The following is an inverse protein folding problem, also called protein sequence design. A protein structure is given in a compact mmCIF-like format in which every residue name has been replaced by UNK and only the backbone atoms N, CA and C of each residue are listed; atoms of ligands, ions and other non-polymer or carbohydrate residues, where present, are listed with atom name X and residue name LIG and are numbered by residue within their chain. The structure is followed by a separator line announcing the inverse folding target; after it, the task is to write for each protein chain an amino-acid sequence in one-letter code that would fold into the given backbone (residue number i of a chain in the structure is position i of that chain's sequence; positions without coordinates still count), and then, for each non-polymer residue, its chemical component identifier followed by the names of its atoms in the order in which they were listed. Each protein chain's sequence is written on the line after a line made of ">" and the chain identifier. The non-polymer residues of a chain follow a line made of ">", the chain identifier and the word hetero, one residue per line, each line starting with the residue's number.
data_IF_146150451149
#
_entry.id   IF_146150451149
#
_cell.length_a   1.000
_cell.length_b   1.000
_cell.length_c   1.000
_cell.angle_alpha   90.00
_cell.angle_beta   90.00
_cell.angle_gamma   90.00
#
_symmetry.space_group_name_H-M   'P 1'
#
loop_
_entity.id
_entity.type
_entity.pdbx_description
1 polymer ?
#
# COMPACT_ATOMS: atom_id res chain seq x y z
N UNK A 1 -6.42 27.87 7.95
CA UNK A 1 -6.46 26.38 7.10
C UNK A 1 -5.59 26.64 5.60
N UNK A 2 -4.95 25.57 5.36
CA UNK A 2 -3.32 25.83 4.63
C UNK A 2 -4.14 24.75 3.45
N UNK A 3 -4.44 25.06 2.61
CA UNK A 3 -5.42 24.53 1.46
C UNK A 3 -4.02 23.67 0.58
N UNK A 4 -4.35 21.97 0.71
CA UNK A 4 -3.56 21.30 0.19
C UNK A 4 -3.61 21.72 -1.63
N UNK A 5 -1.94 22.08 -1.34
CA UNK A 5 -1.55 22.71 -2.87
C UNK A 5 -1.86 21.52 -3.57
N UNK A 6 -2.57 21.63 -5.17
CA UNK A 6 -2.00 20.37 -5.77
C UNK A 6 -0.61 20.18 -6.10
N UNK A 7 -0.35 18.86 -6.27
CA UNK A 7 0.79 18.44 -6.96
C UNK A 7 0.23 18.35 -8.34
N UNK A 8 1.36 18.91 -9.63
CA UNK A 8 1.26 18.83 -10.67
C UNK A 8 2.20 18.12 -11.21
N UNK A 9 2.52 17.58 -11.82
CA UNK A 9 3.74 16.57 -12.67
C UNK A 9 5.03 17.81 -13.12
N UNK A 10 4.29 18.40 -13.36
CA UNK A 10 5.45 19.95 -13.48
C UNK A 10 5.85 20.24 -11.74
N UNK A 11 5.55 20.32 -11.02
CA UNK A 11 5.75 20.55 -9.60
C UNK A 11 6.49 19.34 -8.95
N UNK A 12 6.15 18.03 -9.03
CA UNK A 12 7.17 16.94 -8.86
C UNK A 12 8.74 17.00 -9.09
N UNK A 13 8.68 17.22 -10.85
CA UNK A 13 10.24 17.23 -11.58
C UNK A 13 10.50 18.73 -11.00
N UNK A 14 9.76 19.56 -10.50
CA UNK A 14 10.96 20.90 -10.37
C UNK A 14 10.62 21.03 -8.78
N UNK A 15 10.75 19.57 -8.07
CA UNK A 15 11.55 19.33 -6.58
C UNK A 15 12.93 18.62 -6.76
N UNK A 16 13.49 19.14 -5.67
CA UNK A 16 14.53 18.66 -5.78
C UNK A 16 14.64 16.85 -5.60
N UNK A 17 15.62 16.30 -6.08
CA UNK A 17 15.88 15.11 -6.04
C UNK A 17 16.64 15.22 -4.75
N UNK A 18 16.30 13.94 -4.02
CA UNK A 18 16.63 13.01 -2.79
C UNK A 18 17.88 11.85 -3.15
N UNK A 19 18.43 11.87 -2.71
CA UNK A 19 19.51 10.61 -2.25
C UNK A 19 18.30 9.94 -0.75
N UNK A 20 18.08 8.83 -0.96
CA UNK A 20 17.78 8.03 0.28
C UNK A 20 18.28 6.18 0.19
N UNK A 21 18.57 6.46 1.41
CA UNK A 21 18.84 4.83 1.49
C UNK A 21 17.55 4.08 2.55
N UNK A 22 17.60 2.69 1.63
CA UNK A 22 15.89 2.11 2.49
C UNK A 22 16.49 0.60 2.97
N UNK A 23 16.11 0.31 4.22
CA UNK A 23 16.35 -1.00 4.63
C UNK A 23 17.76 -1.13 5.11
N UNK A 24 17.69 -2.57 5.79
CA UNK A 24 19.15 -2.91 6.13
C UNK A 24 20.13 -2.82 5.35
N UNK A 25 19.72 -3.12 3.98
CA UNK A 25 20.83 -3.20 2.68
C UNK A 25 21.05 -1.90 2.45
N UNK A 26 20.72 -0.56 3.09
CA UNK A 26 20.99 0.56 2.27
C UNK A 26 20.87 0.98 0.88
N UNK A 27 19.99 0.22 0.28
CA UNK A 27 19.52 0.37 -1.33
C UNK A 27 19.30 1.52 -1.54
N UNK A 28 20.07 1.94 -2.47
CA UNK A 28 20.73 3.97 -2.87
C UNK A 28 18.66 4.09 -4.01
N UNK A 29 18.02 4.73 -3.65
CA UNK A 29 17.29 5.09 -4.34
C UNK A 29 16.93 6.69 -4.72
N UNK A 30 16.56 7.36 -5.38
CA UNK A 30 16.66 9.05 -6.17
C UNK A 30 15.11 9.18 -6.42
N UNK A 31 14.52 9.75 -4.78
CA UNK A 31 13.28 10.71 -5.35
C UNK A 31 13.10 11.81 -4.67
N UNK A 32 12.07 11.93 -5.79
CA UNK A 32 11.67 14.15 -5.81
C UNK A 32 11.04 14.28 -4.46
N UNK A 33 11.72 15.22 -3.58
CA UNK A 33 11.03 15.72 -2.22
C UNK A 33 9.62 15.86 -2.27
N UNK A 34 9.03 16.37 -3.23
CA UNK A 34 7.58 16.75 -3.51
C UNK A 34 6.59 15.20 -3.33
N UNK A 35 7.45 14.27 -3.53
CA UNK A 35 6.97 12.90 -3.09
C UNK A 35 6.93 12.47 -1.85
N UNK A 36 8.35 12.52 -0.95
CA UNK A 36 8.41 12.37 0.91
C UNK A 36 7.34 13.58 1.46
N UNK A 37 7.63 14.53 0.93
CA UNK A 37 6.90 16.00 1.85
C UNK A 37 5.44 15.97 2.04
N UNK A 38 4.67 14.96 1.49
CA UNK A 38 3.20 14.32 1.29
C UNK A 38 2.95 13.26 2.05
N UNK A 39 3.85 12.80 2.45
CA UNK A 39 4.02 11.27 3.66
C UNK A 39 3.28 12.21 4.74
N UNK A 40 2.24 11.47 5.49
CA UNK A 40 1.88 11.61 6.46
C UNK A 40 2.97 11.75 7.85
N UNK A 41 2.65 13.04 8.49
CA UNK A 41 3.80 13.35 9.22
C UNK A 41 4.05 12.37 10.18
N UNK A 42 2.93 11.26 10.96
CA UNK A 42 3.57 10.32 11.79
C UNK A 42 4.13 9.26 10.48
N UNK A 43 4.11 8.99 9.74
CA UNK A 43 5.05 7.85 8.54
C UNK A 43 6.21 8.56 8.62
N UNK A 44 6.29 10.33 8.23
CA UNK A 44 7.65 11.05 8.42
C UNK A 44 8.47 10.30 9.47
N UNK A 45 8.02 10.73 10.61
CA UNK A 45 8.38 10.64 11.94
C UNK A 45 9.24 9.06 12.33
N UNK A 46 8.43 8.03 11.86
CA UNK A 46 8.22 7.00 12.37
C UNK A 46 9.70 6.64 10.93
N UNK A 47 9.86 6.92 10.00
CA UNK A 47 10.83 6.76 8.83
C UNK A 47 11.97 7.69 9.18
N UNK A 48 12.04 8.25 10.23
CA UNK A 48 13.27 9.19 10.75
C UNK A 48 13.35 10.32 9.32
N UNK A 49 12.21 10.40 8.41
CA UNK A 49 12.75 11.69 7.45
C UNK A 49 12.18 12.73 8.29
N UNK A 50 12.94 13.86 7.97
CA UNK A 50 13.24 15.32 8.39
C UNK A 50 12.09 15.99 7.97
N UNK A 51 11.45 17.45 8.78
CA UNK A 51 10.67 17.91 8.79
C UNK A 51 10.78 18.77 7.60
N UNK A 52 12.42 19.34 7.32
CA UNK A 52 12.56 19.89 6.43
C UNK A 52 13.38 19.28 5.94
N UNK A 53 13.50 18.85 4.61
CA UNK A 53 15.22 18.38 3.67
C UNK A 53 15.63 19.69 3.45
N UNK A 54 16.66 19.85 4.21
CA UNK A 54 17.67 20.38 3.84
C UNK A 54 18.88 19.86 3.77
N UNK A 55 20.02 19.84 2.32
CA UNK A 55 21.38 18.81 2.59
C UNK A 55 21.65 18.00 1.51
N UNK A 56 22.83 17.57 1.62
CA UNK A 56 23.41 17.25 -0.06
C UNK A 56 23.31 15.71 0.90
N UNK A 57 23.23 15.38 2.35
CA UNK A 57 23.66 13.97 2.92
C UNK A 57 21.91 13.06 2.39
N UNK A 58 22.80 11.68 2.69
CA UNK A 58 21.00 10.78 2.33
C UNK A 58 20.29 10.59 3.62
N UNK A 59 19.00 10.82 3.36
CA UNK A 59 18.16 10.45 3.73
C UNK A 59 18.36 8.90 4.14
N UNK A 60 18.12 8.13 5.85
CA UNK A 60 18.50 6.68 5.78
C UNK A 60 17.47 6.16 6.58
N UNK A 61 16.83 5.55 5.78
CA UNK A 61 15.09 4.85 6.06
C UNK A 61 15.39 3.74 6.71
N UNK A 62 15.68 3.35 7.91
CA UNK A 62 15.85 1.63 8.48
C UNK A 62 14.78 0.93 8.56
N UNK A 63 13.56 1.18 8.93
CA UNK A 63 12.63 0.79 10.04
C UNK A 63 11.15 0.31 9.21
N UNK A 64 11.95 0.08 7.78
CA UNK A 64 11.32 -0.42 6.27
C UNK A 64 11.99 -1.22 5.37
N UNK A 65 11.13 -2.04 4.50
CA UNK A 65 12.25 -2.69 3.71
C UNK A 65 11.60 -1.76 2.74
N UNK A 66 12.26 -2.04 1.17
CA UNK A 66 12.32 -1.58 -0.04
C UNK A 66 11.37 -1.29 -0.67
N UNK A 67 10.17 -2.83 -0.87
CA UNK A 67 9.23 -2.59 -1.89
C UNK A 67 8.03 -1.93 -1.07
N UNK A 68 7.85 -2.23 0.63
CA UNK A 68 6.87 -1.52 1.15
C UNK A 68 7.39 0.00 1.07
N UNK A 69 8.64 1.13 0.80
CA UNK A 69 8.51 2.20 0.97
C UNK A 69 8.48 2.34 -0.53
N UNK A 70 8.53 1.30 -1.56
CA UNK A 70 8.28 1.88 -2.86
C UNK A 70 6.99 2.45 -2.91
N UNK A 71 5.99 1.03 -2.34
CA UNK A 71 4.82 1.18 -2.54
C UNK A 71 4.54 2.84 -1.48
N UNK A 72 4.73 3.52 -0.76
CA UNK A 72 4.73 4.71 -0.38
C UNK A 72 5.05 5.37 -1.28
N UNK A 73 6.10 5.71 -1.80
CA UNK A 73 6.24 6.43 -3.30
C UNK A 73 5.23 6.64 -4.59
N UNK A 74 5.16 5.01 -5.03
CA UNK A 74 4.09 5.19 -5.94
C UNK A 74 2.74 5.54 -5.78
N UNK A 75 2.41 5.14 -4.54
CA UNK A 75 1.37 5.30 -4.30
C UNK A 75 0.98 7.21 -4.29
N UNK A 76 1.77 8.40 -4.12
CA UNK A 76 1.57 9.59 -4.15
C UNK A 76 1.53 10.11 -5.49
N UNK A 77 2.45 9.28 -6.45
CA UNK A 77 2.49 9.44 -8.14
C UNK A 77 1.10 8.60 -8.76
N UNK A 78 0.86 7.53 -8.15
CA UNK A 78 0.05 6.51 -8.98
C UNK A 78 -1.50 7.55 -9.14
N UNK A 79 -1.58 7.94 -7.65
CA UNK A 79 -2.74 8.58 -6.85
C UNK A 79 -3.23 9.89 -7.82
N UNK A 80 -2.18 10.53 -8.69
CA UNK A 80 -2.13 11.59 -9.84
C UNK A 80 -1.79 11.38 -11.20
N UNK A 81 -1.55 10.26 -11.54
CA UNK A 81 -1.83 9.87 -12.50
C UNK A 81 -2.83 9.28 -13.15
N UNK A 82 -3.62 8.77 -12.33
CA UNK A 82 -4.96 8.76 -13.24
C UNK A 82 -6.11 10.10 -12.62
N UNK A 83 -5.62 10.51 -11.36
CA UNK A 83 -6.25 12.23 -12.11
C UNK A 83 -6.04 12.85 -13.49
N UNK A 84 -4.87 12.83 -13.78
CA UNK A 84 -4.34 13.99 -14.83
C UNK A 84 -4.42 13.46 -16.19
N UNK A 85 -5.23 12.34 -16.57
CA UNK A 85 -4.84 11.61 -17.87
C UNK A 85 -3.39 11.37 -18.22
N UNK A 86 -3.10 10.24 -17.70
CA UNK A 86 -1.87 9.30 -18.12
C UNK A 86 -1.15 9.66 -19.50
N UNK A 87 -0.86 11.11 -19.30
CA UNK A 87 0.43 11.05 -20.49
C UNK A 87 1.73 10.19 -20.12
N UNK A 88 1.93 8.84 -20.99
CA UNK A 88 3.48 8.19 -20.60
C UNK A 88 4.32 9.64 -21.04
N UNK A 89 5.41 10.09 -20.09
CA UNK A 89 5.69 10.91 -19.93
C UNK A 89 7.23 10.72 -19.63
N UNK A 90 8.10 10.69 -21.10
CA UNK A 90 9.83 9.79 -21.45
C UNK A 90 11.24 10.53 -21.03
N UNK A 91 11.04 11.56 -19.88
CA UNK A 91 11.83 12.33 -19.67
C UNK A 91 13.14 11.29 -18.61
N UNK A 92 14.30 12.35 -18.30
CA UNK A 92 15.71 11.80 -17.73
C UNK A 92 15.69 11.46 -16.54
N UNK A 93 14.61 12.12 -15.95
CA UNK A 93 14.35 12.09 -14.37
C UNK A 93 13.30 11.12 -14.19
N UNK A 94 13.40 9.56 -14.66
CA UNK A 94 12.75 9.19 -14.06
C UNK A 94 12.71 8.67 -12.74
N UNK A 95 11.53 8.60 -11.92
CA UNK A 95 11.53 8.19 -10.15
C UNK A 95 12.07 6.59 -10.97
N UNK A 96 13.26 6.41 -10.30
CA UNK A 96 13.16 4.27 -10.65
C UNK A 96 12.78 4.28 -9.11
N UNK A 97 11.72 4.52 -8.79
CA UNK A 97 11.20 3.45 -8.15
C UNK A 97 11.08 2.34 -9.02
N UNK A 98 12.10 1.09 -8.64
CA UNK A 98 12.28 -0.16 -9.36
C UNK A 98 10.55 -0.55 -9.39
N UNK A 99 10.44 -0.65 -11.22
CA UNK A 99 9.12 -1.33 -11.43
C UNK A 99 8.90 -2.35 -10.46
N UNK A 100 8.75 -2.50 -9.49
CA UNK A 100 8.11 -3.49 -8.56
C UNK A 100 6.66 -4.33 -9.54
N UNK A 101 7.14 -5.68 -9.87
CA UNK A 101 6.28 -6.46 -10.95
C UNK A 101 5.01 -5.69 -11.23
N UNK A 102 4.51 -4.53 -11.85
CA UNK A 102 3.28 -4.20 -11.59
C UNK A 102 2.48 -5.14 -12.06
N UNK A 103 1.51 -5.37 -11.03
CA UNK A 103 0.50 -6.47 -10.91
C UNK A 103 0.85 -8.04 -11.22
N UNK A 104 1.27 -8.06 -9.97
CA UNK A 104 1.27 -9.35 -9.99
C UNK A 104 -0.16 -10.53 -10.63
N UNK A 105 0.55 -11.07 -11.96
CA UNK A 105 -1.15 -11.35 -12.45
C UNK A 105 -1.45 -12.50 -12.06
N UNK A 106 -1.24 -13.08 -10.93
CA UNK A 106 -1.96 -13.51 -9.50
C UNK A 106 -2.45 -13.20 -8.78
N UNK A 107 -3.68 -13.02 -8.13
CA UNK A 107 -4.78 -12.67 -7.32
C UNK A 107 -3.99 -12.49 -5.87
N UNK A 108 -3.35 -13.44 -5.20
CA UNK A 108 -3.14 -13.43 -3.94
C UNK A 108 -1.52 -12.60 -3.65
N UNK A 109 -0.64 -12.26 -4.21
CA UNK A 109 -0.01 -10.62 -4.16
C UNK A 109 -0.43 -9.34 -4.39
N UNK A 110 -1.48 -9.47 -4.88
CA UNK A 110 -2.33 -7.96 -5.23
C UNK A 110 -3.42 -8.21 -4.08
N UNK A 111 -4.19 -9.08 -3.52
CA UNK A 111 -4.24 -9.20 -2.26
C UNK A 111 -3.47 -8.50 -1.58
N UNK A 112 -2.40 -9.21 -1.15
CA UNK A 112 -1.45 -9.33 0.03
C UNK A 112 -1.20 -7.73 0.03
N UNK A 113 -0.81 -6.88 -1.08
CA UNK A 113 0.06 -5.48 -1.17
C UNK A 113 -0.98 -4.98 -1.02
N UNK A 114 -2.72 -5.23 -1.26
CA UNK A 114 -3.56 -3.94 -0.66
C UNK A 114 -3.85 -3.99 0.56
N UNK A 115 -4.13 -5.45 1.16
CA UNK A 115 -4.57 -5.48 2.34
C UNK A 115 -3.48 -4.87 3.57
N UNK A 116 -1.96 -4.84 3.19
CA UNK A 116 -0.74 -4.06 3.31
C UNK A 116 -0.64 -2.92 3.84
N UNK A 117 -0.73 -2.20 2.39
CA UNK A 117 -1.48 -1.07 2.07
C UNK A 117 -2.27 -0.22 3.11
N UNK A 118 -3.68 -0.61 2.40
CA UNK A 118 -4.86 -0.61 3.58
C UNK A 118 -4.46 -0.43 5.41
N UNK A 119 -3.74 -1.65 5.76
CA UNK A 119 -3.60 -1.44 7.15
C UNK A 119 -2.82 -0.58 7.47
N UNK A 120 -1.56 -0.18 6.94
CA UNK A 120 -0.38 0.59 7.15
C UNK A 120 -1.23 2.22 6.42
N UNK A 121 -2.17 2.48 5.73
CA UNK A 121 -2.44 3.38 5.65
C UNK A 121 -3.63 4.33 6.62
N UNK A 122 -4.04 3.05 7.43
CA UNK A 122 -4.98 3.14 8.12
C UNK A 122 -4.24 3.50 9.66
N UNK A 123 -3.03 3.38 10.03
CA UNK A 123 -2.08 3.43 10.95
C UNK A 123 -1.71 4.76 11.09
N UNK A 124 -1.64 5.65 9.89
CA UNK A 124 -1.00 6.49 9.60
C UNK A 124 -2.31 8.04 9.41
N UNK A 125 -3.45 7.43 9.58
CA UNK A 125 -4.16 8.12 8.68
C UNK A 125 -4.48 8.45 7.66
N UNK A 126 -3.56 8.28 6.84
CA UNK A 126 -3.63 8.59 4.96
C UNK A 126 -5.08 7.94 5.02
N UNK A 127 -6.66 8.53 4.82
CA UNK A 127 -7.60 8.36 4.22
C UNK A 127 -7.24 8.06 2.49
N UNK A 128 -6.99 9.40 1.71
CA UNK A 128 -6.60 8.98 0.32
C UNK A 128 -6.22 7.32 0.19
N UNK A 129 -4.69 7.11 1.09
CA UNK A 129 -4.54 5.80 0.53
C UNK A 129 -5.17 4.87 1.18
N UNK A 130 -5.50 4.90 1.87
CA UNK A 130 -6.50 3.54 2.67
C UNK A 130 -7.51 3.39 1.79
N UNK A 131 -8.47 4.35 1.36
CA UNK A 131 -9.71 3.87 0.52
C UNK A 131 -8.91 3.58 -1.39
N UNK A 132 -7.93 4.59 -1.46
CA UNK A 132 -7.52 3.90 -2.98
C UNK A 132 -6.85 2.18 -2.65
N UNK A 133 -6.20 2.03 -1.69
CA UNK A 133 -5.62 0.23 -1.58
C UNK A 133 -6.69 -0.22 -1.80
N UNK A 134 -7.63 -0.16 -0.66
CA UNK A 134 -9.30 -0.60 -0.53
C UNK A 134 -9.85 -1.06 -1.63
N UNK A 135 -10.10 -0.05 -2.64
CA UNK A 135 -11.02 -0.25 -4.11
C UNK A 135 -10.18 -1.09 -4.91
N UNK A 136 -8.40 -1.27 -4.67
CA UNK A 136 -7.65 -2.23 -5.66
C UNK A 136 -8.03 -3.22 -5.73
N UNK A 137 -7.98 -3.60 -3.79
CA UNK A 137 -8.32 -5.01 -3.38
C UNK A 137 -9.71 -5.42 -3.60
N UNK A 138 -10.57 -4.45 -3.67
CA UNK A 138 -12.25 -4.91 -3.74
C UNK A 138 -11.97 -5.45 -5.23
N UNK A 139 -11.76 -4.67 -6.38
CA UNK A 139 -11.75 -4.90 -7.74
C UNK A 139 -10.77 -6.31 -7.52
N UNK A 140 -9.62 -6.14 -7.76
CA UNK A 140 -8.84 -7.85 -7.48
C UNK A 140 -9.80 -8.89 -7.01
N UNK A 141 -10.54 -8.96 -5.61
CA UNK A 141 -11.37 -9.81 -5.58
C UNK A 141 -12.47 -10.29 -6.08
N UNK A 142 -13.32 -9.03 -6.52
CA UNK A 142 -14.45 -9.12 -7.25
C UNK A 142 -13.97 -9.42 -9.01
N UNK A 143 -12.90 -9.10 -9.16
CA UNK A 143 -12.92 -9.65 -10.88
C UNK A 143 -12.35 -11.14 -11.06
N UNK A 144 -11.74 -11.87 -9.76
CA UNK A 144 -11.23 -13.15 -9.49
C UNK A 144 -12.37 -14.49 -9.49
N UNK A 145 -11.79 -15.33 -10.44
CA UNK A 145 -13.32 -16.38 -10.17
C UNK A 145 -12.36 -17.41 -8.78
N UNK A 146 -13.87 -16.74 -7.75
CA UNK A 146 -13.63 -17.45 -6.28
C UNK A 146 -13.97 -18.99 -6.65
N UNK A 147 -12.76 -19.71 -6.00
CA UNK A 147 -12.96 -21.13 -6.12
C UNK A 147 -12.72 -21.71 -4.47
N UNK A 148 -13.11 -22.80 -4.28
CA UNK A 148 -12.28 -23.44 -2.76
C UNK A 148 -11.01 -23.48 -2.70
N UNK A 149 -10.20 -24.15 -3.94
CA UNK A 149 -8.95 -24.10 -4.29
C UNK A 149 -8.10 -22.83 -3.70
N UNK A 150 -8.59 -21.85 -4.45
CA UNK A 150 -8.18 -20.04 -4.21
C UNK A 150 -8.07 -19.77 -2.93
N UNK A 151 -9.02 -20.43 -2.28
CA UNK A 151 -9.39 -19.97 -0.40
C UNK A 151 -8.46 -20.63 0.34
N UNK A 152 -7.97 -21.32 0.02
CA UNK A 152 -6.71 -22.18 0.59
C UNK A 152 -5.41 -21.54 0.18
N UNK A 153 -5.00 -21.32 -1.17
CA UNK A 153 -4.35 -19.97 -0.86
C UNK A 153 -4.37 -18.83 -0.72
N UNK A 154 -5.52 -17.99 -0.27
CA UNK A 154 -5.62 -16.96 0.56
C UNK A 154 -5.25 -17.25 2.12
N UNK A 155 -4.78 -18.46 2.95
CA UNK A 155 -4.54 -18.45 3.82
C UNK A 155 -3.33 -18.14 4.64
N UNK A 156 -2.24 -17.44 4.00
CA UNK A 156 -1.05 -16.80 4.13
C UNK A 156 -1.95 -15.09 4.43
N UNK A 157 -2.43 -14.77 3.06
CA UNK A 157 -3.18 -13.48 3.79
C UNK A 157 -4.26 -13.67 5.12
N UNK A 158 -4.50 -14.32 5.20
CA UNK A 158 -5.55 -14.26 6.35
C UNK A 158 -4.30 -14.63 7.96
N UNK A 159 -3.93 -15.36 7.58
CA UNK A 159 -2.88 -14.99 8.69
C UNK A 159 -1.82 -13.37 9.30
N UNK A 160 -1.70 -13.32 7.87
CA UNK A 160 -0.63 -11.69 8.34
C UNK A 160 -1.99 -11.17 8.41
N UNK A 161 -3.48 -10.93 8.12
CA UNK A 161 -4.54 -9.85 8.42
C UNK A 161 -4.66 -10.04 9.79
N UNK A 162 -4.42 -11.16 10.44
CA UNK A 162 -5.26 -11.96 11.50
C UNK A 162 -3.97 -11.54 12.87
N UNK A 163 -2.90 -11.53 11.98
CA UNK A 163 -1.75 -11.08 13.21
C UNK A 163 -1.86 -9.39 13.59
N UNK A 164 -2.46 -8.80 12.09
CA UNK A 164 -2.49 -7.09 13.04
C UNK A 164 -3.59 -6.73 13.80
N UNK A 165 -3.20 -6.49 15.30
CA UNK A 165 -3.86 -6.59 15.76
C UNK A 165 -4.50 -4.77 15.63
N UNK A 166 -5.02 -4.67 15.01
CA UNK A 166 -5.64 -3.07 14.66
C UNK A 166 -7.14 -3.16 13.77
N UNK A 167 -7.76 -2.16 14.29
CA UNK A 167 -9.72 -1.59 13.90
C UNK A 167 -9.63 -2.31 12.26
N UNK A 168 -8.50 -1.68 11.35
CA UNK A 168 -8.03 -1.58 9.91
C UNK A 168 -8.56 -3.25 9.19
N UNK A 169 -7.45 -3.90 10.01
CA UNK A 169 -6.75 -5.26 9.48
C UNK A 169 -8.71 -5.87 10.34
N UNK A 170 -9.39 -5.45 11.31
CA UNK A 170 -10.28 -6.28 11.73
C UNK A 170 -11.59 -6.13 10.31
N UNK A 171 -11.43 -4.58 10.03
CA UNK A 171 -12.74 -3.95 9.39
C UNK A 171 -12.20 -4.91 7.83
N UNK A 172 -11.21 -5.40 7.25
CA UNK A 172 -10.90 -6.04 6.01
C UNK A 172 -11.15 -7.22 6.54
N UNK A 173 -10.75 -7.89 7.52
CA UNK A 173 -11.19 -9.37 7.93
C UNK A 173 -12.57 -9.63 8.07
N UNK A 174 -13.28 -8.71 8.06
CA UNK A 174 -14.84 -8.84 8.25
C UNK A 174 -15.24 -8.51 6.40
N UNK A 175 -15.26 -8.01 5.65
CA UNK A 175 -15.26 -7.26 4.80
C UNK A 175 -14.42 -8.96 3.85
N UNK A 176 -13.93 -9.61 3.96
CA UNK A 176 -13.47 -10.42 3.43
C UNK A 176 -14.48 -11.88 3.20
N UNK A 177 -14.43 -11.81 4.94
CA UNK A 177 -15.31 -13.20 4.84
C UNK A 177 -16.46 -12.59 4.70
N UNK A 178 -17.39 -11.86 4.83
CA UNK A 178 -18.83 -11.28 4.07
C UNK A 178 -18.54 -11.71 2.75
N UNK A 179 -18.07 -11.01 1.96
CA UNK A 179 -17.68 -11.27 0.52
C UNK A 179 -17.56 -13.26 0.09
N UNK A 180 -16.46 -13.65 0.75
CA UNK A 180 -16.21 -14.94 0.33
C UNK A 180 -17.67 -15.63 0.93
N UNK A 181 -18.15 -15.74 2.19
CA UNK A 181 -19.63 -16.85 2.48
C UNK A 181 -20.58 -16.16 1.51
N UNK A 182 -21.18 -15.03 0.80
CA UNK A 182 -21.87 -14.64 -0.09
C UNK A 182 -21.53 -15.32 -1.38
N UNK A 183 -20.45 -15.08 -1.65
CA UNK A 183 -19.98 -15.69 -3.25
C UNK A 183 -19.88 -16.86 -3.19
N UNK A 184 -19.44 -17.79 -2.24
CA UNK A 184 -19.12 -19.22 -2.50
C UNK A 184 -20.17 -20.13 -1.87
N UNK A 185 -21.16 -19.51 -1.13
CA UNK A 185 -22.31 -19.82 -0.19
C UNK A 185 -21.09 -20.29 1.11
N UNK A 186 -22.30 -21.42 1.96
CA UNK A 186 -22.20 -22.02 3.23
C UNK A 186 -20.55 -23.32 2.65
N UNK A 187 -20.99 -23.89 1.73
CA UNK A 187 -20.09 -24.68 1.44
C UNK A 187 -18.57 -24.78 1.44
N UNK A 188 -17.34 -23.62 2.50
CA UNK A 188 -16.35 -24.37 3.14
C UNK A 188 -16.31 -24.75 4.24
N UNK A 189 -15.82 -26.11 4.12
CA UNK A 189 -14.70 -27.03 4.96
C UNK A 189 -13.50 -26.66 5.40
N UNK A 190 -13.36 -25.33 4.97
CA UNK A 190 -11.66 -24.95 4.29
C UNK A 190 -11.46 -24.76 5.77
N UNK A 191 -10.42 -25.39 6.88
CA UNK A 191 -9.77 -24.66 8.71
C UNK A 191 -9.45 -23.76 8.04
N UNK A 192 -8.64 -23.31 7.37
CA UNK A 192 -8.07 -21.53 7.16
C UNK A 192 -9.02 -20.62 7.13
N UNK A 193 -10.19 -20.60 6.25
CA UNK A 193 -10.77 -19.84 6.18
C UNK A 193 -12.13 -20.16 7.44
N UNK A 194 -12.17 -21.14 8.06
CA UNK A 194 -13.17 -21.09 8.99
C UNK A 194 -12.67 -20.48 10.27
N UNK A 195 -11.02 -20.78 10.67
CA UNK A 195 -10.58 -20.19 11.83
C UNK A 195 -10.24 -18.59 11.65
N UNK A 196 -10.06 -18.03 10.08
CA UNK A 196 -10.10 -16.54 9.91
C UNK A 196 -11.55 -16.08 10.06
N UNK A 197 -12.57 -16.74 9.57
CA UNK A 197 -13.83 -15.58 9.77
C UNK A 197 -14.29 -15.50 11.46
N UNK A 198 -13.63 -17.00 12.31
CA UNK A 198 -13.82 -16.97 13.85
C UNK A 198 -13.27 -15.90 14.01
N UNK A 199 -12.00 -15.67 14.11
CA UNK A 199 -11.26 -14.29 14.34
C UNK A 199 -12.05 -12.74 14.09
N UNK A 200 -12.24 -13.00 12.75
CA UNK A 200 -12.90 -11.88 12.18
C UNK A 200 -14.07 -11.31 12.93
N UNK A 201 -14.59 -12.47 13.56
CA UNK A 201 -16.22 -12.20 14.09
C UNK A 201 -15.60 -11.95 15.91
N UNK A 202 -14.50 -11.93 16.10
CA UNK A 202 -14.46 -11.87 17.66
C UNK A 202 -13.84 -10.20 17.99
N UNK A 203 -14.73 -9.30 18.83
CA UNK A 203 -14.95 -8.32 19.15
C UNK A 203 -14.83 -6.64 18.55
N UNK A 204 -16.37 -6.84 19.17
CA UNK A 204 -16.13 -4.96 19.64
C UNK A 204 -15.89 -4.83 20.74
#
# INVERSE_FOLDING_TARGET
>A
MRGSKQLTESSIFRSQPLCILVGSEQIRLSIHSAVVERFPQPLREDLDIPGRIQGEEPIVVRNIDLDTFALYCDSQVSLRLEEANAQAFDGPFAVVVPKHPRESRTLLPTLFIHSWIYIHAAKYKWESLKLLSFQKFQNALETSPLTAALIDELAPMFCFISEQESEAARNLARYVTGYVTTTIGPLQETSSFRDFAEWAQFKD
#
